data_IF_537764369910
#
_entry.id   IF_537764369910
#
_cell.length_a   1.000
_cell.length_b   1.000
_cell.length_c   1.000
_cell.angle_alpha   90.00
_cell.angle_beta   90.00
_cell.angle_gamma   90.00
#
_symmetry.space_group_name_H-M   'P 1'
#
loop_
_entity.id
_entity.type
_entity.pdbx_description
1 polymer ?
#
# COMPACT_ATOMS: atom_id res chain seq x y z
N UNK A 1 -1.16 -10.91 -16.64
CA UNK A 1 -1.38 -11.58 -17.74
C UNK A 1 -2.12 -12.19 -18.01
N UNK A 2 -2.54 -12.64 -19.31
CA UNK A 2 -3.82 -13.93 -18.96
C UNK A 2 -3.50 -14.96 -18.52
N UNK A 3 -4.83 -15.60 -17.84
CA UNK A 3 -4.31 -16.54 -17.13
C UNK A 3 -3.40 -17.01 -16.12
N UNK A 4 -2.66 -15.82 -15.76
CA UNK A 4 -2.14 -15.54 -13.86
C UNK A 4 -2.17 -14.52 -13.61
N UNK A 5 -1.87 -14.95 -12.08
CA UNK A 5 -1.46 -13.82 -11.17
C UNK A 5 -0.29 -13.32 -11.06
N UNK A 6 -0.42 -12.37 -10.73
CA UNK A 6 1.11 -11.34 -10.71
C UNK A 6 1.14 -10.68 -9.41
N UNK A 7 2.54 -10.60 -8.05
CA UNK A 7 2.97 -10.58 -7.15
C UNK A 7 3.30 -8.53 -7.36
N UNK A 8 2.72 -7.74 -7.16
CA UNK A 8 3.21 -6.40 -7.20
C UNK A 8 3.97 -6.09 -5.79
N UNK A 9 3.59 -6.46 -4.66
CA UNK A 9 4.41 -6.29 -3.67
C UNK A 9 4.07 -7.27 -2.50
N UNK A 10 5.45 -7.18 -1.44
CA UNK A 10 4.86 -8.07 -0.30
C UNK A 10 5.53 -7.77 0.86
N UNK A 11 5.25 -8.36 2.11
CA UNK A 11 5.98 -7.88 3.32
C UNK A 11 7.23 -8.70 3.01
N UNK A 12 8.43 -7.73 3.61
CA UNK A 12 9.54 -8.63 2.95
C UNK A 12 10.06 -9.36 4.58
N UNK A 13 9.28 -9.28 5.68
CA UNK A 13 9.67 -10.03 6.98
C UNK A 13 8.65 -11.03 7.77
N UNK A 14 7.46 -10.08 8.23
CA UNK A 14 6.61 -10.62 9.06
C UNK A 14 5.04 -10.36 8.48
N UNK A 15 4.02 -11.20 8.20
CA UNK A 15 2.69 -10.73 7.54
C UNK A 15 2.41 -9.94 8.28
N UNK A 16 1.44 -8.90 8.34
CA UNK A 16 0.25 -7.91 8.87
C UNK A 16 0.13 -8.21 10.18
N UNK A 17 -0.55 -9.08 9.93
CA UNK A 17 -1.60 -10.43 10.95
C UNK A 17 -0.34 -10.74 11.86
N UNK A 18 0.15 -11.54 11.79
CA UNK A 18 1.18 -11.59 12.52
C UNK A 18 1.75 -10.83 13.57
N UNK A 19 2.46 -9.67 12.77
CA UNK A 19 2.16 -8.43 13.36
C UNK A 19 1.81 -7.66 14.57
N UNK A 20 0.28 -7.67 14.30
CA UNK A 20 -0.72 -8.17 15.13
C UNK A 20 -0.69 -8.68 16.41
N UNK A 21 -0.81 -9.71 16.16
CA UNK A 21 -0.96 -10.70 16.74
C UNK A 21 0.00 -11.25 17.74
N UNK A 22 1.68 -10.78 17.31
CA UNK A 22 2.49 -10.63 18.04
C UNK A 22 2.88 -9.86 19.22
N UNK A 23 2.49 -8.56 18.75
CA UNK A 23 2.03 -6.91 19.55
C UNK A 23 1.56 -7.69 20.59
N UNK A 24 0.23 -8.07 20.46
CA UNK A 24 -0.99 -8.64 21.57
C UNK A 24 -0.72 -9.44 22.18
N UNK A 25 0.26 -10.38 21.85
CA UNK A 25 0.54 -11.82 22.74
C UNK A 25 2.10 -10.53 23.75
N UNK A 26 2.65 -10.31 22.98
CA UNK A 26 4.01 -9.53 24.12
C UNK A 26 3.19 -8.38 24.97
N UNK A 27 2.52 -7.79 24.72
CA UNK A 27 2.20 -6.17 25.46
C UNK A 27 0.83 -7.16 26.52
N UNK A 28 0.36 -8.86 26.75
CA UNK A 28 -0.37 -8.96 27.39
C UNK A 28 -2.35 -9.09 26.55
N UNK A 29 -2.04 -8.30 25.53
CA UNK A 29 -3.57 -8.13 25.57
C UNK A 29 -4.12 -9.62 24.56
N UNK A 30 -3.12 -10.57 25.09
CA UNK A 30 -3.97 -11.88 24.16
C UNK A 30 -3.66 -12.20 22.41
N UNK A 31 -4.32 -13.26 22.52
CA UNK A 31 -4.52 -13.49 20.78
C UNK A 31 -6.02 -14.00 20.25
N UNK A 32 -6.75 -13.70 19.49
CA UNK A 32 -6.06 -12.98 18.29
C UNK A 32 -5.90 -11.40 18.33
N UNK A 33 -4.84 -10.99 18.59
CA UNK A 33 -4.12 -9.29 18.67
C UNK A 33 -5.13 -8.38 17.92
N UNK A 34 -5.53 -8.71 16.66
CA UNK A 34 -5.95 -7.58 15.85
C UNK A 34 -7.25 -7.33 16.14
N UNK A 35 -8.13 -7.85 16.76
CA UNK A 35 -9.22 -7.25 16.75
C UNK A 35 -9.52 -6.68 18.61
N UNK A 36 -8.45 -6.60 19.41
CA UNK A 36 -8.00 -6.13 20.64
C UNK A 36 -7.53 -4.66 20.39
N UNK A 37 -6.24 -4.66 19.28
CA UNK A 37 -5.78 -3.62 18.63
C UNK A 37 -6.80 -2.86 17.95
N UNK A 38 -7.89 -2.70 17.60
CA UNK A 38 -9.14 -2.64 16.78
C UNK A 38 -9.86 -1.36 17.67
N UNK A 39 -9.95 -2.33 18.68
CA UNK A 39 -11.17 -1.71 19.89
C UNK A 39 -9.99 -0.63 20.43
N UNK A 40 -8.76 -0.73 21.49
CA UNK A 40 -8.38 0.17 22.02
C UNK A 40 -7.57 1.38 20.84
N UNK A 41 -7.53 1.25 19.74
CA UNK A 41 -6.88 2.11 18.99
C UNK A 41 -8.33 3.42 18.75
N UNK A 42 -9.45 2.95 19.10
CA UNK A 42 -10.57 3.94 19.01
C UNK A 42 -10.41 5.17 19.87
N UNK A 43 -9.62 4.82 20.85
CA UNK A 43 -9.06 5.58 21.82
C UNK A 43 -8.10 6.38 22.02
N UNK A 44 -7.07 5.99 20.96
CA UNK A 44 -5.62 6.21 21.28
C UNK A 44 -5.62 7.46 20.62
N UNK A 45 -4.42 7.78 20.98
CA UNK A 45 -3.45 9.08 19.82
C UNK A 45 -2.55 8.83 18.99
N UNK A 46 -1.84 9.49 17.86
CA UNK A 46 -0.57 9.42 17.37
C UNK A 46 0.54 9.34 18.16
N UNK A 47 1.24 8.27 18.20
CA UNK A 47 2.71 8.33 18.65
C UNK A 47 3.53 7.63 17.29
N UNK A 48 4.28 9.08 17.16
CA UNK A 48 5.50 8.59 16.17
C UNK A 48 6.33 7.06 16.06
N UNK A 49 5.69 6.26 14.98
CA UNK A 49 6.15 4.75 15.04
C UNK A 49 6.97 4.67 13.80
N UNK A 50 7.82 4.11 12.94
CA UNK A 50 9.05 3.78 11.69
C UNK A 50 8.12 3.67 10.83
N UNK A 51 7.85 3.90 9.65
CA UNK A 51 7.21 4.06 8.58
C UNK A 51 8.47 3.15 6.90
N UNK A 52 8.04 1.39 7.11
CA UNK A 52 9.03 1.15 5.98
C UNK A 52 8.58 0.87 4.57
N UNK A 53 8.39 1.14 3.49
CA UNK A 53 7.85 1.10 2.27
C UNK A 53 9.19 1.48 1.72
N UNK A 54 9.32 0.30 0.28
CA UNK A 54 10.49 0.33 -0.45
C UNK A 54 9.96 0.03 -1.50
N UNK A 55 10.24 0.93 -2.62
CA UNK A 55 9.45 0.11 -3.75
C UNK A 55 7.95 -0.24 -3.48
N UNK A 56 7.61 -1.44 -3.67
CA UNK A 56 6.71 -2.43 -3.65
C UNK A 56 5.85 -3.30 -2.46
N UNK A 57 7.12 -3.08 -1.76
CA UNK A 57 7.58 -3.73 -0.83
C UNK A 57 7.54 -3.13 0.75
N UNK A 58 7.17 -3.58 1.73
CA UNK A 58 6.87 -2.99 3.11
C UNK A 58 7.55 -4.50 4.30
N UNK A 59 7.79 -3.72 5.54
CA UNK A 59 8.76 -4.39 6.41
C UNK A 59 7.70 -4.03 7.70
N UNK A 60 7.42 -5.05 8.50
CA UNK A 60 6.82 -4.75 9.68
C UNK A 60 7.77 -5.09 11.34
N UNK A 61 8.74 -5.79 10.83
CA UNK A 61 9.48 -6.18 12.15
C UNK A 61 9.70 -5.23 13.43
N UNK A 62 10.22 -4.20 12.27
CA UNK A 62 10.91 -2.53 12.73
C UNK A 62 9.83 -1.67 13.36
N UNK A 63 8.63 -1.98 12.81
CA UNK A 63 7.59 -1.19 13.36
C UNK A 63 7.34 -1.90 14.18
N UNK A 64 7.13 -3.42 14.70
CA UNK A 64 6.01 -3.89 15.77
C UNK A 64 7.55 -3.90 17.01
N UNK A 65 9.15 -3.98 16.59
CA UNK A 65 9.84 -3.43 17.87
C UNK A 65 9.83 -2.31 18.52
N UNK A 66 9.92 -1.29 17.43
CA UNK A 66 9.11 0.18 18.26
C UNK A 66 8.21 0.01 18.41
N UNK A 67 6.94 -0.53 18.84
CA UNK A 67 5.73 -0.22 19.49
C UNK A 67 5.69 -1.12 20.72
N UNK A 68 6.79 -2.05 20.66
CA UNK A 68 7.05 -2.74 22.08
C UNK A 68 8.39 -1.74 22.55
N UNK A 69 8.90 -1.45 22.25
CA UNK A 69 9.73 0.13 22.89
C UNK A 69 9.13 1.26 23.68
N UNK A 70 8.26 1.65 22.66
CA UNK A 70 6.63 2.74 23.32
C UNK A 70 6.33 2.58 24.53
N UNK A 71 5.95 1.08 24.47
CA UNK A 71 5.01 0.07 25.51
C UNK A 71 6.13 0.30 26.83
N UNK A 72 7.44 -0.26 26.73
CA UNK A 72 8.49 0.04 28.05
C UNK A 72 8.55 0.69 28.32
N UNK A 73 8.51 2.36 27.10
CA UNK A 73 9.07 3.62 28.01
C UNK A 73 7.65 4.11 28.90
N UNK A 74 6.15 3.83 28.56
CA UNK A 74 5.40 4.24 29.52
C UNK A 74 4.21 4.61 28.94
N UNK A 75 4.10 4.40 27.39
CA UNK A 75 3.40 4.91 26.65
C UNK A 75 2.00 4.58 26.22
N UNK A 76 0.59 5.36 26.78
CA UNK A 76 -0.66 4.39 26.71
C UNK A 76 -0.65 3.72 25.71
N UNK A 77 -1.62 2.11 25.84
CA UNK A 77 -1.04 1.24 25.28
C UNK A 77 -2.48 1.82 24.01
N UNK A 78 -3.26 2.06 24.36
CA UNK A 78 -4.00 2.60 23.43
C UNK A 78 -3.43 3.49 21.96
N UNK A 79 -2.53 4.67 22.94
CA UNK A 79 -1.58 5.10 21.50
C UNK A 79 -1.15 4.46 20.98
N UNK A 80 -0.06 3.75 21.34
CA UNK A 80 0.49 2.78 20.90
C UNK A 80 -0.27 1.64 19.54
N UNK A 81 -1.48 1.21 19.88
CA UNK A 81 -2.41 0.34 19.38
C UNK A 81 -2.67 1.20 17.92
N UNK A 82 -3.40 2.60 18.62
CA UNK A 82 -3.60 3.66 17.56
C UNK A 82 -2.42 3.47 16.42
N UNK A 83 -1.40 3.92 16.85
CA UNK A 83 -0.10 4.51 15.97
C UNK A 83 0.34 2.89 15.27
N UNK A 84 0.24 1.92 15.83
CA UNK A 84 0.94 0.75 15.10
C UNK A 84 -0.27 0.48 14.28
N UNK A 85 -1.46 0.24 14.29
CA UNK A 85 -2.66 0.41 13.25
C UNK A 85 -2.34 1.12 12.35
N UNK A 86 -2.58 2.56 12.18
CA UNK A 86 -2.33 3.49 11.73
C UNK A 86 -1.23 3.61 10.77
N UNK A 87 -0.11 3.19 10.78
CA UNK A 87 1.07 3.11 10.27
C UNK A 87 1.16 1.96 9.29
N UNK A 88 1.08 0.94 10.11
CA UNK A 88 1.03 -0.80 9.51
C UNK A 88 -0.02 -0.39 7.83
N UNK A 89 -0.89 0.23 8.57
CA UNK A 89 -2.38 0.02 7.15
C UNK A 89 -2.17 0.77 6.24
N UNK A 90 -1.46 2.28 6.57
CA UNK A 90 -0.87 3.26 5.44
C UNK A 90 -0.30 2.72 4.62
N UNK A 91 0.97 1.99 4.89
CA UNK A 91 1.62 0.92 4.44
C UNK A 91 1.45 0.48 2.98
N UNK A 92 0.12 -0.54 4.27
CA UNK A 92 -0.59 -1.81 3.18
C UNK A 92 -1.33 -0.59 1.73
N UNK A 93 -1.77 0.68 2.31
CA UNK A 93 -2.95 1.06 1.15
C UNK A 93 -2.24 1.94 0.53
N UNK A 94 -0.75 1.99 0.74
CA UNK A 94 -0.20 2.84 0.16
C UNK A 94 0.11 2.14 -1.01
N UNK A 95 0.85 0.69 -0.69
CA UNK A 95 1.44 0.31 -1.98
C UNK A 95 0.11 -0.61 -2.79
N UNK A 96 -1.14 -0.90 -2.29
CA UNK A 96 -1.76 -0.69 -3.18
C UNK A 96 -2.00 0.13 -3.74
N UNK A 97 -2.29 1.55 -3.52
CA UNK A 97 -2.31 2.64 -4.38
C UNK A 97 -1.42 2.28 -5.64
N UNK A 98 -0.57 2.38 -5.06
CA UNK A 98 0.74 2.04 -6.22
C UNK A 98 0.79 1.49 -7.59
N UNK A 99 0.32 -0.25 -6.55
CA UNK A 99 -0.22 -1.39 -7.86
C UNK A 99 -1.66 -0.81 -8.53
N UNK A 100 -2.34 -0.21 -7.93
CA UNK A 100 -3.74 0.94 -8.65
C UNK A 100 -2.97 1.48 -9.73
N UNK A 101 -2.53 2.25 -9.44
CA UNK A 101 -2.22 3.42 -10.02
C UNK A 101 -1.29 2.90 -11.85
N UNK A 102 -0.01 2.03 -11.23
CA UNK A 102 0.39 1.28 -12.07
C UNK A 102 0.09 0.67 -13.33
N UNK A 103 -1.19 -0.60 -12.75
CA UNK A 103 -1.61 -1.66 -13.42
C UNK A 103 -2.94 -0.45 -13.63
N UNK A 104 -3.10 0.41 -13.45
CA UNK A 104 -4.36 1.12 -14.17
C UNK A 104 -5.87 0.59 -13.90
N UNK A 105 -5.69 -0.45 -13.05
CA UNK A 105 -7.06 -1.44 -13.08
C UNK A 105 -8.02 -0.17 -12.05
N UNK A 106 -9.12 -0.85 -12.05
CA UNK A 106 -11.09 -0.13 -11.94
C UNK A 106 -11.53 -0.67 -10.41
N UNK A 107 -10.58 -2.00 -10.34
CA UNK A 107 -11.07 -2.68 -9.22
C UNK A 107 -10.25 -2.88 -8.02
N UNK A 108 -10.48 -2.94 -6.88
CA UNK A 108 -9.63 -3.31 -5.64
C UNK A 108 -10.60 -3.97 -4.82
N UNK A 109 -9.12 -5.43 -4.80
CA UNK A 109 -10.60 -6.53 -3.89
C UNK A 109 -9.30 -6.29 -2.04
N UNK A 110 -10.11 -6.77 -1.19
CA UNK A 110 -9.86 -6.85 0.04
C UNK A 110 -9.76 -8.58 0.31
N UNK A 111 -9.13 -9.10 0.66
CA UNK A 111 -9.40 -10.35 1.82
C UNK A 111 -8.50 -11.14 2.43
N UNK A 112 -8.73 -11.90 3.04
CA UNK A 112 -7.53 -12.76 4.05
C UNK A 112 -8.18 -11.73 5.57
N UNK A 113 -7.45 -12.67 6.87
CA UNK A 113 -8.16 -12.25 8.25
C UNK A 113 -8.09 -11.27 8.45
N UNK A 114 -6.94 -10.26 8.07
CA UNK A 114 -6.83 -8.68 8.09
C UNK A 114 -7.70 -7.85 7.64
N UNK A 115 -8.76 -8.46 6.66
CA UNK A 115 -9.54 -7.71 6.08
C UNK A 115 -10.93 -7.82 6.88
N UNK A 116 -11.00 -8.36 7.96
CA UNK A 116 -11.99 -8.07 8.72
C UNK A 116 -11.81 -6.38 9.91
N UNK A 117 -10.77 -6.12 10.15
CA UNK A 117 -10.18 -4.60 10.32
C UNK A 117 -11.22 -3.62 9.70
N UNK A 118 -12.10 -2.68 10.44
CA UNK A 118 -12.93 -1.77 9.96
C UNK A 118 -12.08 -0.52 9.37
N UNK A 119 -11.01 -0.34 10.36
CA UNK A 119 -9.99 1.11 9.96
C UNK A 119 -9.38 0.57 8.76
N UNK A 120 -8.62 -0.59 8.15
CA UNK A 120 -8.31 -1.04 6.74
C UNK A 120 -9.18 -1.29 5.77
N UNK A 121 -10.25 -1.42 5.98
CA UNK A 121 -11.13 -1.10 5.08
C UNK A 121 -11.66 0.28 4.80
N UNK A 122 -11.95 0.94 5.54
CA UNK A 122 -11.70 2.49 5.34
C UNK A 122 -10.91 3.00 4.85
N UNK A 123 -10.12 2.99 4.46
CA UNK A 123 -8.44 3.34 4.05
C UNK A 123 -8.76 2.99 3.13
N UNK A 124 -8.25 1.73 2.65
CA UNK A 124 -8.70 0.96 1.27
C UNK A 124 -10.03 1.81 0.25
N UNK A 125 -11.25 1.60 0.87
CA UNK A 125 -12.09 2.08 0.48
C UNK A 125 -12.02 3.76 -0.20
N UNK A 126 -11.88 4.29 0.39
CA UNK A 126 -11.72 5.78 0.23
C UNK A 126 -10.67 6.22 -0.26
N UNK A 127 -9.12 5.30 -0.13
CA UNK A 127 -8.03 5.01 -1.76
C UNK A 127 -8.63 4.85 -2.79
N UNK A 128 -9.42 3.74 -3.35
CA UNK A 128 -10.18 3.27 -3.99
C UNK A 128 -11.06 4.36 -5.12
N UNK A 129 -11.90 5.12 -4.17
CA UNK A 129 -12.87 6.13 -4.89
C UNK A 129 -12.26 7.48 -5.15
N UNK A 130 -10.71 7.40 -4.34
CA UNK A 130 -10.19 8.54 -5.05
C UNK A 130 -9.40 8.35 -6.13
N UNK A 131 -9.12 7.04 -6.44
CA UNK A 131 -8.49 6.85 -7.93
C UNK A 131 -9.61 6.51 -8.91
N UNK A 132 -11.32 6.26 -8.34
CA UNK A 132 -12.41 5.87 -9.59
C UNK A 132 -12.56 4.78 -9.44
N UNK A 133 -11.91 3.67 -8.80
CA UNK A 133 -11.89 2.40 -9.06
C UNK A 133 -13.01 2.17 -7.57
N UNK A 134 -13.79 0.34 -8.07
CA UNK A 134 -14.41 -0.10 -6.99
C UNK A 134 -13.48 -0.66 -6.09
N UNK A 135 -14.25 -0.37 -5.18
CA UNK A 135 -13.49 -1.36 -3.67
C UNK A 135 -14.56 -2.55 -3.54
N UNK A 136 -14.16 -3.71 -3.75
CA UNK A 136 -15.05 -5.02 -3.42
C UNK A 136 -14.06 -5.65 -2.14
N UNK A 137 -14.94 -6.49 -1.24
CA UNK A 137 -14.66 -7.62 -0.34
C UNK A 137 -15.46 -8.57 -0.03
N UNK A 138 -15.25 -10.01 0.25
CA UNK A 138 -15.94 -11.00 0.56
C UNK A 138 -16.87 -10.93 1.98
N UNK A 139 -17.80 -11.42 2.09
CA UNK A 139 -18.78 -11.24 3.14
C UNK A 139 -17.87 -11.99 4.55
N UNK A 140 -18.08 -11.18 5.68
CA UNK A 140 -16.95 -11.66 6.72
C UNK A 140 -16.57 -12.74 7.14
N UNK A 141 -17.66 -13.76 7.31
CA UNK A 141 -17.41 -14.72 7.51
C UNK A 141 -16.29 -16.08 6.26
N UNK A 142 -16.39 -15.45 5.14
CA UNK A 142 -15.55 -15.86 4.04
C UNK A 142 -14.09 -15.40 3.68
N UNK A 143 -13.57 -14.36 4.65
CA UNK A 143 -12.29 -13.40 4.91
C UNK A 143 -11.07 -13.89 5.43
N UNK A 144 -11.83 -15.14 6.64
CA UNK A 144 -10.56 -16.36 7.10
C UNK A 144 -10.47 -17.18 6.37
N UNK A 145 -9.97 -18.39 7.26
CA UNK A 145 -9.70 -19.19 6.49
C UNK A 145 -11.03 -20.17 6.54
N UNK A 146 -11.92 -20.98 5.55
CA UNK A 146 -12.61 -21.77 5.43
C UNK A 146 -12.65 -22.74 4.01
N UNK A 147 -13.61 -23.72 4.53
CA UNK A 147 -13.41 -24.77 3.18
C UNK A 147 -14.30 -24.61 2.11
N UNK A 148 -15.04 -23.60 2.16
CA UNK A 148 -15.82 -23.42 0.85
C UNK A 148 -14.74 -22.31 -0.03
N UNK A 149 -14.08 -21.55 0.68
CA UNK A 149 -13.08 -21.31 -0.48
C UNK A 149 -12.18 -22.08 -1.77
N UNK A 150 -11.72 -23.34 -0.66
CA UNK A 150 -10.66 -24.21 -0.90
C UNK A 150 -11.63 -25.60 -1.81
N UNK A 151 -12.76 -25.42 -1.48
CA UNK A 151 -13.93 -26.37 -2.55
C UNK A 151 -14.48 -25.93 -3.73
N UNK A 152 -14.53 -24.80 -3.73
CA UNK A 152 -14.81 -23.89 -4.89
C UNK A 152 -13.69 -23.74 -5.91
N UNK A 153 -12.57 -23.28 -5.33
CA UNK A 153 -10.87 -23.30 -6.18
C UNK A 153 -10.89 -24.61 -6.49
N UNK A 154 -10.94 -26.03 -6.10
CA UNK A 154 -10.61 -27.29 -6.51
C UNK A 154 -11.74 -27.78 -7.50
N UNK A 155 -13.12 -27.33 -7.55
CA UNK A 155 -14.35 -27.67 -8.27
C UNK A 155 -13.92 -26.41 -9.99
N UNK A 156 -13.46 -25.06 -10.05
CA UNK A 156 -12.71 -24.65 -10.87
C UNK A 156 -11.69 -25.30 -11.38
N UNK A 157 -10.80 -25.73 -10.75
CA UNK A 157 -9.61 -26.36 -11.14
C UNK A 157 -9.79 -27.87 -11.58
N UNK A 158 -10.83 -28.70 -11.57
CA UNK A 158 -11.13 -29.85 -12.00
C UNK A 158 -11.88 -29.50 -13.09
N UNK A 159 -13.06 -28.88 -13.06
CA UNK A 159 -13.72 -28.39 -14.41
C UNK A 159 -12.82 -28.03 -15.88
N UNK A 160 -11.52 -27.09 -15.44
CA UNK A 160 -10.32 -26.58 -16.28
C UNK A 160 -9.67 -27.80 -16.65
N UNK A 161 -8.83 -29.09 -15.64
CA UNK A 161 -7.74 -29.28 -16.08
C UNK A 161 -7.74 -31.25 -15.43
N UNK A 162 -9.21 -31.34 -15.24
CA UNK A 162 -9.97 -32.68 -14.75
C UNK A 162 -9.70 -33.13 -13.48
N UNK A 163 -9.76 -34.52 -13.54
CA UNK A 163 -9.06 -35.16 -11.55
C UNK A 163 -7.24 -35.18 -11.67
N UNK A 164 -7.00 -34.65 -10.31
CA UNK A 164 -5.57 -35.66 -10.42
C UNK A 164 -5.15 -36.42 -9.84
N UNK A 165 -4.23 -37.26 -10.11
CA UNK A 165 -4.26 -38.20 -9.99
C UNK A 165 -3.52 -38.38 -8.16
N UNK A 166 -3.82 -39.08 -7.41
CA UNK A 166 -3.44 -39.00 -5.69
C UNK A 166 -2.33 -39.31 -5.80
N UNK A 167 -1.60 -39.62 -6.61
CA UNK A 167 0.62 -39.37 -6.69
C UNK A 167 0.93 -38.00 -6.41
N UNK A 168 -0.24 -37.03 -7.31
CA UNK A 168 0.45 -35.81 -7.53
C UNK A 168 -0.53 -34.54 -6.67
N UNK A 169 -0.90 -35.15 -5.61
CA UNK A 169 -1.81 -34.52 -3.94
C UNK A 169 -0.82 -34.16 -3.39
N UNK A 170 0.34 -34.55 -3.47
CA UNK A 170 1.69 -33.86 -2.90
C UNK A 170 1.59 -32.37 -2.24
N UNK A 171 1.90 -32.04 -1.19
CA UNK A 171 1.97 -30.57 -0.39
C UNK A 171 3.23 -30.22 -1.06
N UNK A 172 3.36 -28.91 -2.13
CA UNK A 172 4.24 -27.95 -2.57
C UNK A 172 4.18 -27.04 -1.44
N UNK A 173 5.53 -26.54 -0.81
CA UNK A 173 6.35 -26.28 0.18
C UNK A 173 6.48 -24.70 -0.67
N UNK A 174 6.18 -23.70 0.05
CA UNK A 174 6.51 -21.93 -0.48
C UNK A 174 6.03 -22.03 -2.32
N UNK A 175 4.86 -22.66 -2.46
CA UNK A 175 3.82 -22.33 -3.82
C UNK A 175 3.71 -20.71 -3.38
N UNK A 176 3.72 -20.17 -5.15
CA UNK A 176 3.22 -18.78 -4.87
C UNK A 176 1.88 -18.53 -6.24
N UNK A 177 1.51 -17.53 -5.48
CA UNK A 177 0.24 -17.05 -6.13
C UNK A 177 0.82 -16.93 -7.62
N UNK A 178 1.60 -16.58 -7.77
CA UNK A 178 2.37 -16.33 -9.58
C UNK A 178 2.91 -17.37 -10.20
N UNK A 179 2.42 -18.72 -9.18
CA UNK A 179 3.27 -19.77 -10.70
C UNK A 179 1.89 -20.74 -10.43
N UNK A 180 0.74 -20.08 -10.34
CA UNK A 180 -0.59 -20.75 -10.65
C UNK A 180 -1.26 -20.30 -11.88
N UNK A 181 -1.51 -21.23 -12.96
CA UNK A 181 -2.16 -21.12 -13.65
C UNK A 181 -3.70 -20.50 -13.45
N UNK A 182 -3.90 -19.94 -14.11
CA UNK A 182 -5.49 -19.35 -13.79
C UNK A 182 -5.72 -19.36 -14.91
N UNK A 183 -6.21 -19.75 -15.80
CA UNK A 183 -6.82 -19.44 -17.24
C UNK A 183 -8.62 -19.15 -17.07
N UNK A 184 -8.98 -19.36 -15.85
CA UNK A 184 -10.31 -18.60 -16.00
C UNK A 184 -10.61 -17.43 -15.62
N UNK A 185 -9.44 -16.70 -15.18
CA UNK A 185 -8.89 -15.29 -15.19
C UNK A 185 -9.25 -14.51 -16.37
N UNK A 186 -10.15 -14.13 -16.84
CA UNK A 186 -10.24 -13.13 -18.08
C UNK A 186 -9.66 -11.43 -17.62
N UNK A 187 -8.60 -11.37 -18.43
CA UNK A 187 -8.11 -9.95 -18.84
C UNK A 187 -9.30 -8.79 -19.26
N UNK A 188 -9.91 -8.41 -18.31
CA UNK A 188 -10.68 -7.01 -19.70
C UNK A 188 -10.16 -5.68 -18.93
N UNK A 189 -8.94 -5.59 -19.84
CA UNK A 189 -8.29 -3.83 -20.03
C UNK A 189 -9.58 -2.81 -19.68
N UNK A 190 -10.59 -2.61 -18.08
CA UNK A 190 -10.33 -1.18 -18.43
C UNK A 190 -9.40 -0.20 -18.02
N UNK A 191 -9.28 0.78 -19.11
CA UNK A 191 -8.15 2.21 -18.54
C UNK A 191 -8.90 3.51 -17.98
N UNK A 192 -8.43 3.86 -17.12
CA UNK A 192 -9.21 4.92 -16.24
C UNK A 192 -8.39 6.34 -17.05
N UNK A 193 -9.35 7.10 -17.09
CA UNK A 193 -8.93 8.27 -18.02
C UNK A 193 -8.63 9.47 -17.22
N UNK A 194 -7.41 10.09 -17.79
CA UNK A 194 -6.72 11.26 -16.92
C UNK A 194 -7.06 12.44 -17.66
N UNK A 195 -7.32 13.65 -16.46
CA UNK A 195 -7.84 14.76 -16.54
C UNK A 195 -6.77 15.55 -18.55
N UNK A 196 -7.27 16.22 -18.83
CA UNK A 196 -6.67 17.40 -20.09
C UNK A 196 -5.63 18.00 -19.47
N UNK A 197 -5.28 18.32 -18.29
CA UNK A 197 -4.39 19.76 -18.01
C UNK A 197 -3.57 18.93 -16.76
N UNK A 198 -3.48 17.61 -16.86
CA UNK A 198 -2.53 16.39 -16.22
C UNK A 198 -1.74 15.93 -17.28
N UNK A 199 -0.22 16.14 -16.65
CA UNK A 199 0.83 15.28 -17.64
C UNK A 199 0.53 13.75 -17.30
N UNK A 200 0.95 13.69 -15.89
CA UNK A 200 0.70 12.32 -15.50
C UNK A 200 0.26 12.03 -13.81
N UNK A 201 -0.82 11.26 -13.44
CA UNK A 201 -1.30 10.96 -12.54
C UNK A 201 -0.10 10.09 -11.42
N UNK A 202 0.93 10.05 -11.00
CA UNK A 202 1.21 8.78 -9.74
C UNK A 202 0.57 8.33 -9.00
N UNK A 203 0.66 7.29 -8.42
CA UNK A 203 0.16 7.63 -6.59
C UNK A 203 0.46 8.16 -5.54
N UNK A 204 2.01 9.04 -5.56
CA UNK A 204 2.02 9.85 -4.74
C UNK A 204 1.70 11.79 -5.17
N UNK A 205 2.24 11.85 -6.75
CA UNK A 205 2.11 12.74 -6.76
C UNK A 205 1.33 13.43 -8.48
N UNK A 206 0.75 14.51 -8.46
CA UNK A 206 0.27 15.02 -10.03
C UNK A 206 1.43 15.67 -10.26
N UNK A 207 1.86 15.58 -11.92
CA UNK A 207 2.48 16.40 -12.70
C UNK A 207 2.00 17.17 -13.50
N UNK A 208 1.77 18.45 -13.13
CA UNK A 208 0.46 19.61 -13.76
C UNK A 208 1.67 20.91 -14.72
N UNK A 209 1.39 20.90 -15.73
CA UNK A 209 1.76 21.88 -17.05
C UNK A 209 2.08 23.40 -16.14
N UNK A 210 3.55 23.78 -16.23
CA UNK A 210 3.70 24.91 -15.59
C UNK A 210 4.13 25.99 -16.63
N UNK A 211 4.34 27.32 -15.66
CA UNK A 211 5.64 27.70 -16.34
C UNK A 211 6.71 28.77 -14.93
N UNK A 212 7.75 29.18 -15.43
CA UNK A 212 8.69 29.92 -14.80
C UNK A 212 9.79 30.72 -15.41
N UNK A 213 9.37 32.21 -14.96
CA UNK A 213 9.79 33.53 -15.95
C UNK A 213 9.71 33.36 -17.48
N UNK A 214 8.48 33.06 -17.89
CA UNK A 214 8.81 32.40 -19.31
C UNK A 214 8.80 31.50 -20.02
N UNK A 215 9.60 30.52 -19.22
CA UNK A 215 9.79 29.66 -19.55
C UNK A 215 8.88 28.10 -19.25
N UNK A 216 8.60 26.99 -20.09
CA UNK A 216 7.84 25.88 -19.93
C UNK A 216 8.67 25.18 -18.62
N UNK A 217 7.61 25.26 -17.69
CA UNK A 217 7.97 24.06 -16.48
C UNK A 217 6.78 23.08 -16.32
N UNK A 218 7.27 22.02 -15.34
CA UNK A 218 6.73 21.58 -14.72
C UNK A 218 6.11 21.56 -12.87
N UNK A 219 5.51 21.41 -12.47
CA UNK A 219 4.59 21.44 -10.98
C UNK A 219 4.45 19.91 -10.98
N UNK A 220 5.35 19.76 -9.88
CA UNK A 220 5.42 18.14 -9.21
C UNK A 220 4.91 18.13 -7.56
N UNK A 221 3.42 18.25 -7.34
CA UNK A 221 2.64 18.49 -6.00
C UNK A 221 2.67 16.91 -5.71
N UNK A 222 3.06 17.18 -4.31
CA UNK A 222 2.46 15.65 -3.68
C UNK A 222 1.30 15.86 -2.78
N UNK A 223 0.15 15.03 -3.16
CA UNK A 223 -1.40 15.49 -2.97
C UNK A 223 -1.24 14.55 -1.60
N UNK A 224 -2.51 15.20 -0.95
CA UNK A 224 -2.35 14.63 0.70
C UNK A 224 -3.95 13.54 0.35
N UNK A 225 -3.46 12.47 1.31
CA UNK A 225 -4.35 11.15 1.03
C UNK A 225 -4.84 11.28 2.21
N UNK A 226 -6.68 10.80 1.74
CA UNK A 226 -7.35 11.39 2.94
C UNK A 226 -7.48 10.14 3.68
N UNK A 227 -7.03 8.69 3.13
CA UNK A 227 -7.19 7.38 3.85
C UNK A 227 -5.66 7.55 5.18
N UNK A 228 -4.94 8.45 4.88
CA UNK A 228 -3.74 8.32 5.89
C UNK A 228 -4.34 9.91 7.38
N UNK A 229 -3.83 9.61 8.05
CA UNK A 229 -3.91 10.22 9.25
C UNK A 229 -2.73 12.07 9.30
N UNK A 230 -3.54 13.14 9.32
CA UNK A 230 -2.87 13.94 9.00
C UNK A 230 -1.12 14.25 9.10
N UNK A 231 -0.75 13.61 10.36
CA UNK A 231 0.68 13.39 10.93
C UNK A 231 1.39 12.69 10.31
N UNK A 232 1.07 11.44 9.76
CA UNK A 232 1.96 10.37 8.68
C UNK A 232 1.57 11.18 7.68
N UNK A 233 0.63 11.28 6.91
CA UNK A 233 0.56 12.01 5.70
C UNK A 233 1.58 13.44 6.18
N UNK A 234 1.68 14.74 6.61
CA UNK A 234 2.23 15.21 6.65
C UNK A 234 4.07 15.12 6.54
N UNK A 235 4.46 14.50 7.21
CA UNK A 235 5.32 13.88 7.78
C UNK A 235 5.98 13.21 6.38
N UNK A 236 5.27 12.13 5.92
CA UNK A 236 6.03 11.57 4.83
C UNK A 236 6.11 12.13 3.58
N UNK A 237 5.08 13.41 2.70
CA UNK A 237 5.28 13.72 1.60
C UNK A 237 6.30 15.38 1.68
N UNK A 238 6.87 15.74 2.87
CA UNK A 238 7.67 16.79 3.75
C UNK A 238 8.67 15.92 3.20
N UNK A 239 9.36 14.62 3.58
CA UNK A 239 10.39 13.93 3.56
C UNK A 239 10.67 13.72 2.04
N UNK A 240 9.79 13.12 1.53
CA UNK A 240 9.70 12.41 0.21
C UNK A 240 9.98 13.78 -0.91
N UNK A 241 9.39 14.92 -0.93
CA UNK A 241 10.00 16.08 -1.47
C UNK A 241 11.20 16.31 -1.24
N UNK A 242 11.72 16.38 0.08
CA UNK A 242 13.45 16.97 0.74
C UNK A 242 14.27 15.89 0.21
N UNK A 243 13.86 14.63 0.18
CA UNK A 243 14.70 14.15 -0.33
C UNK A 243 14.70 14.08 -2.38
N UNK A 244 13.93 14.10 -2.56
CA UNK A 244 13.95 13.90 -4.22
C UNK A 244 14.78 14.79 -4.54
N UNK A 245 14.59 16.62 -4.13
CA UNK A 245 15.25 17.72 -4.67
C UNK A 245 16.71 17.62 -4.22
N UNK A 246 16.60 16.99 -3.01
CA UNK A 246 18.35 16.60 -2.99
C UNK A 246 18.70 15.84 -3.81
N UNK A 247 17.80 14.63 -4.04
CA UNK A 247 18.86 13.41 -5.25
C UNK A 247 19.04 14.42 -6.34
N UNK A 248 17.63 15.13 -7.04
CA UNK A 248 18.37 15.71 -8.43
C UNK A 248 19.36 16.97 -8.22
N UNK A 249 19.72 17.42 -7.47
CA UNK A 249 20.76 18.36 -6.93
C UNK A 249 21.93 17.39 -7.06
N UNK A 250 22.20 16.62 -6.31
CA UNK A 250 23.52 15.32 -6.25
C UNK A 250 23.75 14.74 -7.38
N UNK A 251 22.81 14.16 -7.91
CA UNK A 251 22.88 13.74 -9.22
C UNK A 251 23.55 14.44 -10.77
N UNK A 252 22.83 16.02 -10.44
CA UNK A 252 23.05 17.17 -11.35
C UNK A 252 24.42 17.12 -11.32
N UNK A 253 25.05 17.65 -9.45
CA UNK A 253 26.62 17.66 -9.60
C UNK A 253 27.66 17.04 -9.53
N UNK A 254 26.61 15.53 -9.86
CA UNK A 254 27.84 14.46 -10.57
C UNK A 254 27.78 14.47 -11.91
N UNK A 255 27.13 15.29 -12.80
CA UNK A 255 27.30 15.25 -14.30
C UNK A 255 25.96 14.48 -15.31
N UNK A 256 25.00 14.19 -14.33
CA UNK A 256 23.96 13.44 -15.19
C UNK A 256 23.02 14.42 -15.62
N UNK A 257 22.86 14.48 -16.59
CA UNK A 257 21.37 15.35 -17.03
C UNK A 257 20.39 15.49 -16.43
N UNK A 258 19.56 16.66 -15.70
CA UNK A 258 18.54 16.30 -14.61
C UNK A 258 17.77 17.68 -15.10
N UNK A 259 16.34 17.46 -14.87
CA UNK A 259 15.76 19.01 -14.39
C UNK A 259 16.51 20.01 -13.62
N UNK A 260 16.17 21.07 -13.79
CA UNK A 260 16.83 22.30 -13.60
C UNK A 260 15.73 22.62 -12.65
N UNK A 261 16.23 22.29 -11.15
CA UNK A 261 14.76 22.54 -10.17
C UNK A 261 15.16 24.70 -10.19
N UNK A 262 13.58 24.84 -10.04
CA UNK A 262 13.24 26.33 -10.09
C UNK A 262 12.93 26.65 -8.93
N UNK A 263 12.34 25.71 -7.99
CA UNK A 263 11.46 26.03 -6.39
C UNK A 263 11.21 24.42 -5.95
N UNK A 264 11.41 24.50 -4.73
CA UNK A 264 11.07 23.59 -3.89
C UNK A 264 10.55 24.24 -2.57
N UNK A 265 9.04 23.72 -2.53
CA UNK A 265 8.41 24.29 -1.43
C UNK A 265 7.61 23.11 -0.65
N UNK A 266 8.15 22.94 0.64
CA UNK A 266 8.45 22.24 2.07
C UNK A 266 6.86 22.29 2.53
N UNK A 267 6.33 23.81 2.52
CA UNK A 267 4.35 23.88 2.81
C UNK A 267 4.00 22.97 2.27
N UNK A 268 3.91 23.44 0.41
CA UNK A 268 2.78 22.86 0.35
C UNK A 268 3.21 21.55 -0.31
N UNK A 269 4.75 20.78 0.02
CA UNK A 269 5.21 19.59 -0.42
C UNK A 269 5.22 19.71 -2.39
N UNK A 270 5.54 20.51 -2.86
CA UNK A 270 6.15 20.55 -4.21
C UNK A 270 6.96 20.86 -4.50
N UNK A 271 7.24 20.53 -6.19
CA UNK A 271 8.75 20.70 -6.74
C UNK A 271 8.60 21.41 -7.74
N UNK A 272 9.17 22.28 -8.31
CA UNK A 272 8.59 23.34 -9.80
C UNK A 272 10.20 22.78 -10.04
N UNK A 273 10.19 22.40 -11.39
CA UNK A 273 11.34 22.19 -12.22
C UNK A 273 11.28 22.39 -13.81
N UNK A 274 12.21 22.12 -14.48
CA UNK A 274 12.37 22.51 -16.08
C UNK A 274 11.61 21.68 -16.62
N UNK A 275 10.51 22.11 -17.46
CA UNK A 275 9.66 21.01 -18.48
C UNK A 275 11.08 19.85 -19.65
N UNK A 276 11.33 18.96 -19.46
CA UNK A 276 12.03 18.86 -20.62
C UNK A 276 11.42 17.80 -21.45
N UNK A 277 10.86 18.23 -22.40
CA UNK A 277 10.67 17.41 -24.23
C UNK A 277 11.70 16.12 -23.98
N UNK A 278 10.79 15.04 -24.31
CA UNK A 278 11.41 14.22 -24.41
C UNK A 278 11.18 14.12 -25.83
N UNK A 279 11.66 12.62 -26.88
CA UNK A 279 11.61 12.22 -27.97
C UNK A 279 10.96 11.38 -27.58
#
# INVERSE_FOLDING_TARGET
ESGRYRIFGETLDIAAGNCLDHFGRETGLGHPGGPVIEKLAKKGSYVDLPYVVKGMDFSFSGLLSAALREVKKGTPIEDVCFSLQETAFSMLVEVTERALSHTQKDEVMLCGGVSANSRLREMLKVMAEEHGAKFCMPEMKLCGDNGVMIAWLGLIMHNQFGPLDIKDTGIIQRFRTDEVEAPWVNNNDSHLKLPDNLIAKGAESDIIKSSYLGKNAVLKSRIPKAYRIAEIDSKIRKSRTKLEAKLLSDVKKSGVITPVLYDVDLENKSILMEAIEGK
#
